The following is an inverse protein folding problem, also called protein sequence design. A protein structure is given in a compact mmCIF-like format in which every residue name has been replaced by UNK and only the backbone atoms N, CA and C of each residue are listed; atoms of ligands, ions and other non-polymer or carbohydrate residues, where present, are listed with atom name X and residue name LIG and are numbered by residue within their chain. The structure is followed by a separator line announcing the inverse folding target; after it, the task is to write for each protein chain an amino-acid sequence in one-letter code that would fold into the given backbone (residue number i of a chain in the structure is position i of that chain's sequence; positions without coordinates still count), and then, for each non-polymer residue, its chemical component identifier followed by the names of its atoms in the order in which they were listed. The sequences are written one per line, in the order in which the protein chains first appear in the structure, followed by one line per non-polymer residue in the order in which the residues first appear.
data_IF_480740989093
#
_entry.id   IF_480740989093
#
_cell.length_a   1.000
_cell.length_b   1.000
_cell.length_c   1.000
_cell.angle_alpha   90.00
_cell.angle_beta   90.00
_cell.angle_gamma   90.00
#
_symmetry.space_group_name_H-M   'P 1'
#
loop_
_entity.id
_entity.type
_entity.pdbx_description
1 polymer ?
#
# COMPACT_ATOMS: atom_id res chain seq x y z
N UNK A 1 -0.74 -17.36 24.75
CA UNK A 1 -1.41 -16.43 25.64
C UNK A 1 -2.18 -15.44 25.15
N UNK A 2 -3.75 -15.78 24.61
CA UNK A 2 -4.66 -14.86 24.02
C UNK A 2 -5.10 -13.75 24.95
N UNK A 3 -4.35 -12.64 25.45
CA UNK A 3 -4.76 -11.48 26.31
C UNK A 3 -6.18 -10.60 25.10
N UNK A 4 -6.82 -10.93 26.10
CA UNK A 4 -8.01 -10.12 25.52
C UNK A 4 -7.54 -8.64 25.88
N UNK A 5 -7.79 -7.50 24.90
CA UNK A 5 -7.43 -5.94 24.61
C UNK A 5 -8.95 -5.91 25.61
N UNK A 6 -8.98 -4.96 26.58
CA UNK A 6 -9.92 -4.01 26.79
C UNK A 6 -10.17 -2.92 26.29
N UNK A 7 -11.35 -2.40 26.17
CA UNK A 7 -11.39 -1.54 25.36
C UNK A 7 -11.21 0.20 25.67
N UNK A 8 -10.53 0.44 27.50
CA UNK A 8 -9.76 1.33 27.62
C UNK A 8 -8.41 1.41 27.09
N UNK A 9 -7.52 -0.06 27.12
CA UNK A 9 -6.74 -0.24 26.55
C UNK A 9 -6.68 -0.08 24.85
N UNK A 10 -7.38 -0.62 24.04
CA UNK A 10 -7.35 -0.10 22.88
C UNK A 10 -7.59 1.27 22.69
N UNK A 11 -8.36 1.84 23.49
CA UNK A 11 -8.65 3.35 23.39
C UNK A 11 -7.26 4.42 23.62
N UNK A 12 -6.59 3.57 24.35
CA UNK A 12 -5.15 4.14 24.52
C UNK A 12 -4.12 4.10 23.47
N UNK A 13 -4.44 2.66 23.23
CA UNK A 13 -3.31 2.16 21.93
C UNK A 13 -3.98 2.93 20.86
N UNK A 14 -4.83 3.14 20.28
CA UNK A 14 -5.70 3.77 18.62
C UNK A 14 -5.07 5.56 18.99
N UNK A 15 -5.42 6.05 20.43
CA UNK A 15 -4.78 7.37 20.67
C UNK A 15 -2.82 8.09 19.99
N UNK A 16 -2.38 6.64 21.01
CA UNK A 16 -0.87 6.82 20.74
C UNK A 16 -0.54 6.64 19.37
N UNK A 17 -1.43 6.02 18.97
CA UNK A 17 -0.80 5.34 17.18
C UNK A 17 -1.22 6.29 16.43
N UNK A 18 -2.35 7.11 16.40
CA UNK A 18 -2.83 8.19 15.39
C UNK A 18 -2.25 9.50 15.96
N UNK A 19 -1.91 9.73 17.08
CA UNK A 19 -0.77 10.43 17.59
C UNK A 19 0.91 10.68 16.72
N UNK A 20 0.83 9.27 16.44
CA UNK A 20 2.55 9.12 15.56
C UNK A 20 2.66 8.92 13.82
N UNK A 21 3.55 9.18 13.45
CA UNK A 21 3.41 9.00 12.11
C UNK A 21 3.25 7.75 11.72
N UNK A 22 2.59 8.00 10.14
CA UNK A 22 2.11 6.44 9.55
C UNK A 22 3.04 5.62 9.14
N UNK A 23 2.92 4.42 9.83
CA UNK A 23 4.16 2.88 10.17
C UNK A 23 5.03 3.01 8.45
N UNK A 24 3.74 2.89 7.56
CA UNK A 24 4.55 2.99 6.38
C UNK A 24 5.76 3.41 6.02
N UNK A 25 6.45 2.64 5.58
CA UNK A 25 8.33 3.56 5.10
C UNK A 25 7.65 4.62 4.34
N UNK A 26 6.67 5.19 3.96
CA UNK A 26 6.64 6.90 3.91
C UNK A 26 6.68 7.83 4.92
N UNK A 27 5.61 7.16 6.26
CA UNK A 27 5.69 8.32 7.13
C UNK A 27 4.87 9.17 7.51
N UNK A 28 3.91 8.99 6.00
CA UNK A 28 2.49 9.63 6.11
C UNK A 28 1.55 9.14 5.47
N UNK A 29 0.45 10.04 5.10
CA UNK A 29 -1.09 9.28 4.41
C UNK A 29 -0.87 9.77 3.26
N UNK A 30 -1.45 9.28 2.15
CA UNK A 30 -1.14 9.54 0.93
C UNK A 30 -2.21 10.33 0.31
N UNK A 31 -2.39 11.64 0.14
CA UNK A 31 -3.54 12.07 -0.13
C UNK A 31 -4.30 11.61 -0.48
N UNK A 32 -4.23 10.72 -1.37
CA UNK A 32 -5.27 10.13 -2.59
C UNK A 32 -6.30 8.58 -1.82
N UNK A 33 -5.59 9.03 -0.55
CA UNK A 33 -6.90 7.84 0.82
C UNK A 33 -6.93 8.96 2.08
N UNK A 34 -6.07 9.96 2.00
CA UNK A 34 -6.72 10.28 3.41
C UNK A 34 -8.06 10.06 3.91
N UNK A 35 -9.10 10.72 3.40
CA UNK A 35 -10.57 10.37 3.37
C UNK A 35 -10.48 8.94 4.10
N UNK A 36 -10.35 8.13 3.38
CA UNK A 36 -10.43 6.98 3.51
C UNK A 36 -10.13 6.52 5.41
N UNK A 37 -8.45 6.92 5.37
CA UNK A 37 -7.90 6.96 6.47
C UNK A 37 -8.86 7.32 7.76
N UNK A 38 -8.96 8.60 7.55
CA UNK A 38 -9.55 9.27 8.21
C UNK A 38 -11.01 8.90 8.95
N UNK A 39 -12.00 8.06 7.83
CA UNK A 39 -13.77 7.89 7.82
C UNK A 39 -13.25 6.62 8.83
N UNK A 40 -12.30 5.91 8.85
CA UNK A 40 -11.44 4.36 9.13
C UNK A 40 -11.35 5.14 10.68
N UNK A 41 -10.43 5.86 10.98
CA UNK A 41 -9.90 6.42 11.93
C UNK A 41 -11.26 7.13 12.79
N UNK A 42 -12.26 7.60 12.88
CA UNK A 42 -13.51 8.37 13.47
C UNK A 42 -14.05 7.30 14.07
N UNK A 43 -13.80 5.49 13.67
CA UNK A 43 -14.79 4.47 14.05
C UNK A 43 -13.99 3.96 15.28
N UNK A 44 -14.63 4.21 16.65
CA UNK A 44 -13.95 3.76 17.92
C UNK A 44 -13.14 2.27 17.85
N UNK A 45 -13.79 1.30 16.83
CA UNK A 45 -13.32 0.09 16.93
C UNK A 45 -12.54 -0.20 16.11
N UNK A 46 -11.80 0.89 15.33
CA UNK A 46 -10.71 0.84 14.48
C UNK A 46 -9.74 1.49 14.49
N UNK A 47 -8.84 1.34 13.41
CA UNK A 47 -7.55 2.19 13.68
C UNK A 47 -6.52 2.14 12.68
N UNK A 48 -6.12 2.79 11.85
CA UNK A 48 -5.26 2.55 10.62
C UNK A 48 -3.47 2.04 11.36
N UNK A 49 -2.67 1.65 11.03
CA UNK A 49 -1.31 1.78 11.58
C UNK A 49 -0.57 2.39 10.82
N UNK A 50 -0.70 1.54 9.36
CA UNK A 50 0.13 1.82 8.47
C UNK A 50 -1.05 1.91 6.84
N UNK A 51 -0.69 2.62 5.94
CA UNK A 51 -1.49 3.01 4.60
C UNK A 51 -0.69 3.26 3.80
N UNK A 52 -1.36 3.48 2.76
CA UNK A 52 -0.03 3.37 1.19
C UNK A 52 -1.33 3.03 0.13
N UNK A 53 -1.52 4.22 -0.70
CA UNK A 53 -2.45 4.73 -2.02
C UNK A 53 -1.97 3.02 -2.79
N UNK A 54 -0.99 2.93 -3.28
CA UNK A 54 -0.52 1.76 -4.14
C UNK A 54 1.18 2.95 -4.86
N UNK A 55 1.71 2.31 -5.15
CA UNK A 55 3.58 2.63 -5.39
C UNK A 55 3.73 2.07 -6.33
N UNK A 56 4.81 3.36 -7.96
CA UNK A 56 5.39 2.12 -8.57
C UNK A 56 7.02 2.63 -7.83
N UNK A 57 7.60 1.27 -7.84
CA UNK A 57 9.07 1.21 -7.36
C UNK A 57 9.90 0.67 -8.56
N UNK A 58 11.23 1.09 -8.34
CA UNK A 58 11.97 1.00 -9.13
C UNK A 58 13.21 0.18 -7.84
N UNK A 59 13.64 -1.05 -8.05
CA UNK A 59 15.09 -0.79 -7.02
C UNK A 59 15.61 -2.26 -7.50
N UNK A 60 16.98 -2.31 -7.01
CA UNK A 60 18.04 -3.10 -7.16
C UNK A 60 17.68 -4.17 -6.54
N UNK A 61 17.91 -5.51 -6.70
CA UNK A 61 18.03 -7.00 -5.99
C UNK A 61 19.42 -6.77 -5.90
N UNK A 62 19.91 -6.93 -4.74
CA UNK A 62 21.39 -7.58 -3.91
C UNK A 62 21.69 -9.17 -4.71
N UNK A 63 22.84 -9.86 -4.81
CA UNK A 63 22.91 -10.93 -5.16
C UNK A 63 22.40 -11.73 -4.16
N UNK A 64 22.02 -11.41 -3.11
CA UNK A 64 21.55 -11.77 -1.84
C UNK A 64 20.13 -11.56 -1.50
N UNK A 65 19.29 -12.83 -2.66
CA UNK A 65 18.09 -12.42 -2.39
C UNK A 65 17.43 -12.26 -1.52
N UNK A 66 17.73 -11.17 -0.36
CA UNK A 66 16.77 -10.55 0.88
C UNK A 66 16.10 -9.58 0.63
N UNK A 67 14.77 -9.22 0.38
CA UNK A 67 14.15 -8.19 0.83
C UNK A 67 14.86 -6.65 1.37
N UNK A 68 15.22 -6.91 2.32
CA UNK A 68 15.87 -6.01 2.79
C UNK A 68 17.29 -5.45 2.79
N UNK A 69 17.60 -5.97 1.31
CA UNK A 69 19.56 -5.84 0.93
C UNK A 69 18.91 -5.06 -0.31
N UNK A 70 17.29 -4.83 -1.06
CA UNK A 70 17.21 -4.25 -1.89
C UNK A 70 17.23 -2.86 -1.89
N UNK A 71 17.74 -2.09 -2.64
CA UNK A 71 18.38 -0.89 -2.78
C UNK A 71 17.30 0.25 -3.76
N UNK A 72 16.50 0.57 -3.05
CA UNK A 72 15.39 1.44 -3.94
C UNK A 72 16.17 2.54 -4.80
N UNK A 73 16.16 2.59 -6.05
CA UNK A 73 16.56 4.07 -6.68
C UNK A 73 15.34 4.79 -7.18
N UNK A 74 13.90 4.11 -7.15
CA UNK A 74 12.72 5.13 -7.16
C UNK A 74 11.83 4.94 -6.51
N UNK A 75 10.91 5.72 -6.01
CA UNK A 75 9.28 5.48 -5.15
C UNK A 75 8.42 6.57 -5.91
N UNK A 76 7.26 6.07 -6.01
CA UNK A 76 6.20 7.21 -6.34
C UNK A 76 4.70 6.76 -5.83
N UNK A 77 4.29 7.33 -5.19
CA UNK A 77 2.53 7.28 -5.33
C UNK A 77 1.55 7.79 -5.99
N UNK A 78 2.30 8.82 -7.08
CA UNK A 78 1.56 9.36 -8.01
C UNK A 78 2.21 9.06 -9.36
N UNK A 79 0.81 8.88 -10.78
CA UNK A 79 1.76 8.67 -12.04
C UNK A 79 2.63 8.96 -12.16
N UNK A 80 3.27 8.21 -13.03
CA UNK A 80 4.92 8.44 -13.59
C UNK A 80 5.34 8.84 -14.89
N UNK A 81 6.46 9.57 -15.28
CA UNK A 81 6.49 9.90 -16.72
C UNK A 81 7.81 8.98 -16.95
N UNK A 82 8.46 8.84 -17.89
CA UNK A 82 9.31 7.49 -18.77
C UNK A 82 10.82 8.01 -18.43
N UNK A 83 10.85 9.95 -18.15
CA UNK A 83 12.14 10.43 -18.07
C UNK A 83 12.91 10.00 -16.31
N UNK A 84 11.63 10.10 -15.85
CA UNK A 84 11.51 9.95 -14.23
C UNK A 84 12.33 8.36 -14.13
N UNK A 85 12.44 7.14 -15.16
CA UNK A 85 12.49 6.01 -14.71
C UNK A 85 13.92 6.20 -15.18
N UNK A 86 13.75 6.50 -16.67
CA UNK A 86 15.45 6.51 -17.64
C UNK A 86 16.31 6.96 -16.66
N UNK A 87 15.98 8.01 -15.92
CA UNK A 87 17.19 8.90 -15.17
C UNK A 87 18.35 7.79 -14.06
N UNK A 88 16.90 6.62 -13.57
CA UNK A 88 17.23 5.94 -12.29
C UNK A 88 18.24 4.57 -13.20
N UNK A 89 17.66 4.47 -14.57
CA UNK A 89 18.64 3.48 -15.47
C UNK A 89 20.07 3.28 -15.29
N UNK A 90 20.57 2.37 -14.76
CA UNK A 90 22.25 2.40 -14.89
C UNK A 90 22.74 1.03 -15.11
N UNK A 91 23.34 0.38 -16.73
CA UNK A 91 23.68 -0.56 -17.18
C UNK A 91 24.61 -1.55 -15.77
N UNK A 92 25.43 -1.01 -15.18
CA UNK A 92 26.08 -1.50 -14.16
C UNK A 92 25.48 -1.95 -13.11
N UNK A 93 24.75 -1.34 -12.55
CA UNK A 93 23.75 -2.09 -11.33
C UNK A 93 23.27 -3.42 -11.23
N UNK A 94 23.62 -4.17 -12.37
CA UNK A 94 22.75 -5.30 -12.00
C UNK A 94 21.70 -5.62 -12.93
N UNK A 95 20.74 -6.44 -12.13
CA UNK A 95 19.06 -6.42 -12.53
C UNK A 95 18.27 -5.12 -11.61
N UNK A 96 17.67 -4.68 -12.58
CA UNK A 96 16.88 -3.44 -12.62
C UNK A 96 14.91 -4.20 -12.30
N UNK A 97 14.33 -3.75 -11.24
CA UNK A 97 12.63 -4.34 -10.77
C UNK A 97 12.22 -2.97 -10.94
N UNK A 98 11.61 -2.85 -11.63
CA UNK A 98 10.06 -2.14 -12.25
C UNK A 98 9.09 -2.90 -11.35
N UNK A 99 8.08 -2.76 -10.12
CA UNK A 99 6.95 -3.25 -9.88
C UNK A 99 6.39 -2.20 -9.42
N UNK A 100 5.01 -2.27 -9.27
CA UNK A 100 3.31 -2.24 -8.83
C UNK A 100 3.33 -2.66 -7.73
N UNK A 101 2.94 -1.81 -6.55
CA UNK A 101 1.95 -2.03 -5.40
C UNK A 101 1.13 -1.88 -5.18
N UNK A 102 0.27 -2.41 -4.82
CA UNK A 102 -1.82 -1.55 -5.10
C UNK A 102 -1.72 -0.81 -3.54
N UNK A 103 -3.11 -0.49 -3.40
CA UNK A 103 -3.22 -0.06 -2.19
C UNK A 103 -3.00 -1.03 -1.10
N UNK A 104 -2.75 -0.36 0.30
CA UNK A 104 -2.00 -1.81 1.36
C UNK A 104 -2.93 -0.69 2.07
N UNK A 105 -3.83 -1.35 3.10
CA UNK A 105 -4.12 -1.29 4.36
C UNK A 105 -3.90 -2.00 5.60
N UNK A 106 -3.09 -1.64 7.29
CA UNK A 106 -3.26 -2.36 7.96
C UNK A 106 -4.06 -1.47 8.97
N UNK A 107 -5.34 -2.15 9.68
CA UNK A 107 -6.19 -1.93 10.33
C UNK A 107 -6.07 -2.85 11.47
N UNK A 108 -5.75 -1.98 12.58
CA UNK A 108 -6.61 -2.62 13.62
C UNK A 108 -8.01 -2.91 14.47
N UNK A 109 -8.53 -3.55 14.96
CA UNK A 109 -9.58 -4.06 15.21
C UNK A 109 -10.01 -4.05 16.71
N UNK A 110 -10.62 -3.61 17.58
CA UNK A 110 -10.92 -4.20 19.21
C UNK A 110 -11.25 -5.31 19.01
N UNK A 111 -12.17 -6.28 18.25
CA UNK A 111 -12.38 -7.13 18.57
C UNK A 111 -12.66 -8.20 17.17
N UNK A 112 -12.57 -9.35 17.48
CA UNK A 112 -12.69 -10.25 15.96
C UNK A 112 -14.73 -10.24 15.73
N UNK A 113 -15.59 -10.32 16.57
CA UNK A 113 -16.76 -9.64 16.31
C UNK A 113 -17.09 -8.43 15.73
N UNK A 114 -16.29 -7.61 16.15
CA UNK A 114 -16.47 -6.57 15.41
C UNK A 114 -15.83 -6.09 14.21
N UNK A 115 -15.12 -6.91 13.82
CA UNK A 115 -14.35 -6.94 12.26
C UNK A 115 -15.52 -8.12 11.85
N UNK A 116 -16.21 -8.89 12.09
CA UNK A 116 -16.90 -9.92 11.66
C UNK A 116 -18.39 -9.02 11.68
N UNK A 117 -18.66 -8.55 10.00
CA UNK A 117 -19.28 -8.80 9.21
C UNK A 117 -20.05 -7.69 8.08
N UNK A 118 -20.02 -6.63 8.76
CA UNK A 118 -20.11 -4.94 8.34
C UNK A 118 -18.39 -4.39 7.49
N UNK A 119 -17.61 -4.55 8.19
CA UNK A 119 -16.37 -4.17 8.25
C UNK A 119 -15.83 -4.94 7.43
N UNK A 120 -15.97 -5.79 7.43
CA UNK A 120 -15.09 -6.96 6.95
C UNK A 120 -15.99 -7.06 5.48
N UNK A 121 -16.95 -6.89 5.33
CA UNK A 121 -17.63 -6.92 4.01
C UNK A 121 -17.58 -5.53 3.21
N UNK A 122 -17.65 -4.21 3.82
CA UNK A 122 -17.25 -3.24 3.05
C UNK A 122 -15.68 -3.11 2.64
N UNK A 123 -14.96 -3.64 3.59
CA UNK A 123 -13.25 -3.73 3.34
C UNK A 123 -13.28 -4.68 1.97
N UNK A 124 -13.97 -6.02 1.67
CA UNK A 124 -14.02 -6.98 1.07
C UNK A 124 -14.67 -6.19 -0.25
N UNK A 125 -15.18 -5.68 -0.31
CA UNK A 125 -15.94 -5.00 -1.63
C UNK A 125 -14.88 -3.85 -1.96
N UNK A 126 -14.58 -2.58 -1.03
CA UNK A 126 -13.70 -1.76 -1.23
C UNK A 126 -12.12 -2.54 -1.96
N UNK A 127 -11.70 -3.56 -1.34
CA UNK A 127 -10.85 -3.85 -1.66
C UNK A 127 -11.08 -4.88 -3.44
N UNK A 128 -12.37 -5.34 -3.60
CA UNK A 128 -12.60 -6.23 -5.15
C UNK A 128 -12.76 -5.04 -5.70
N UNK A 129 -12.86 -3.51 -6.04
CA UNK A 129 -13.31 -2.88 -6.19
C UNK A 129 -12.15 -2.17 -6.93
N UNK A 130 -11.28 -2.32 -5.94
CA UNK A 130 -9.37 -1.35 -6.51
C UNK A 130 -8.63 -2.46 -7.10
N UNK A 131 -9.19 -3.84 -7.14
CA UNK A 131 -8.82 -5.15 -7.94
C UNK A 131 -9.11 -5.03 -9.24
N UNK A 132 -10.30 -5.13 -9.40
CA UNK A 132 -10.92 -4.69 -11.12
C UNK A 132 -10.43 -3.45 -11.59
N UNK A 133 -10.08 -2.26 -10.71
CA UNK A 133 -9.68 -1.39 -11.11
C UNK A 133 -8.01 -1.59 -11.63
N UNK A 134 -7.16 -2.13 -10.53
CA UNK A 134 -5.85 -2.78 -11.49
C UNK A 134 -6.56 -3.67 -12.28
N UNK A 135 -6.65 -4.80 -12.58
CA UNK A 135 -7.25 -5.61 -13.74
C UNK A 135 -7.41 -4.95 -14.54
N UNK A 136 -8.15 -3.65 -14.79
CA UNK A 136 -8.53 -3.36 -15.88
C UNK A 136 -6.86 -2.68 -16.80
N UNK A 137 -6.56 -1.66 -15.41
CA UNK A 137 -5.25 -1.13 -15.71
C UNK A 137 -4.10 -2.28 -16.21
N UNK A 138 -4.24 -3.53 -15.93
CA UNK A 138 -2.97 -4.27 -16.40
C UNK A 138 -3.48 -4.73 -18.31
N UNK A 139 -4.95 -4.86 -18.24
CA UNK A 139 -5.52 -5.70 -19.47
C UNK A 139 -5.22 -4.49 -20.17
N UNK A 140 -5.30 -2.90 -20.14
CA UNK A 140 -5.13 -2.04 -20.87
C UNK A 140 -3.51 -1.78 -21.60
N UNK A 141 -2.81 -1.85 -20.27
CA UNK A 141 -0.98 -2.05 -20.61
C UNK A 141 -1.06 -2.50 -21.65
N UNK A 142 -1.46 -4.47 -21.40
CA UNK A 142 -1.15 -5.54 -22.38
C UNK A 142 -1.51 -5.18 -23.33
N UNK A 143 -2.91 -4.83 -23.85
CA UNK A 143 -3.04 -4.03 -25.32
C UNK A 143 -2.10 -3.22 -25.64
N UNK A 144 -1.75 -1.92 -25.11
CA UNK A 144 -0.93 -0.99 -25.48
C UNK A 144 0.58 -1.76 -25.83
N UNK A 145 1.30 -2.80 -25.08
CA UNK A 145 2.43 -3.11 -25.04
C UNK A 145 2.14 -3.88 -26.50
N UNK A 146 1.26 -4.94 -26.47
CA UNK A 146 1.24 -5.84 -27.66
C UNK A 146 1.01 -4.76 -29.11
N UNK A 147 0.55 -3.56 -29.12
CA UNK A 147 0.85 -2.47 -29.70
C UNK A 147 2.17 -1.74 -30.61
N UNK A 148 2.66 -1.96 -29.28
CA UNK A 148 4.00 -1.09 -29.37
C UNK A 148 4.95 -1.79 -29.97
N UNK A 149 4.77 -3.58 -30.47
CA UNK A 149 5.79 -4.55 -31.32
C UNK A 149 5.16 -4.98 -32.47
N UNK A 150 3.60 -4.35 -32.74
CA UNK A 150 3.06 -4.66 -33.36
C UNK A 150 3.13 -3.60 -34.81
N UNK A 151 4.57 -2.84 -34.62
CA UNK A 151 5.11 -2.21 -35.93
C UNK A 151 6.64 -2.61 -36.26
#
# INVERSE_FOLDING_TARGET
MNQKCTASEFCNIKKQVLQSVDFSRKGSIDDAILNLVEEINDREEFFTTSSCSGRVILYCESSQKQKHLCQWLFVSHDPITEEALIKELDPLRGDIILKFEPLILHVQCFSLDYAKKLYVRFLTKKINEKMDENRKRTKIFFEKFQCMFSR
#
